data_IF_780712810963
#
_entry.id   IF_780712810963
#
_cell.length_a   1.000
_cell.length_b   1.000
_cell.length_c   1.000
_cell.angle_alpha   90.00
_cell.angle_beta   90.00
_cell.angle_gamma   90.00
#
_symmetry.space_group_name_H-M   'P 1'
#
loop_
_entity.id
_entity.type
_entity.pdbx_description
1 polymer ?
#
# COMPACT_ATOMS: atom_id res chain seq x y z
N UNK A 1 32.02 2.86 -41.12
CA UNK A 1 31.91 3.65 -40.17
C UNK A 1 31.14 3.71 -39.17
N UNK A 2 31.43 3.80 -37.98
CA UNK A 2 30.18 3.04 -36.96
C UNK A 2 29.89 4.28 -36.26
N UNK A 3 28.64 4.82 -36.33
CA UNK A 3 27.80 6.12 -35.93
C UNK A 3 27.20 5.54 -34.40
N UNK A 4 28.35 6.20 -33.32
CA UNK A 4 28.35 6.14 -32.49
C UNK A 4 26.84 6.77 -32.09
N UNK A 5 25.56 5.87 -31.33
CA UNK A 5 24.46 6.47 -30.71
C UNK A 5 24.63 7.67 -29.46
N UNK A 6 24.32 8.63 -29.68
CA UNK A 6 24.68 9.42 -28.19
C UNK A 6 23.38 9.07 -27.25
N UNK A 7 24.21 9.10 -26.37
CA UNK A 7 23.38 8.70 -25.07
C UNK A 7 22.32 9.93 -24.90
N UNK A 8 20.97 9.96 -24.78
CA UNK A 8 20.01 10.49 -24.72
C UNK A 8 20.15 10.67 -22.63
N UNK A 9 20.31 11.34 -22.05
CA UNK A 9 20.17 11.72 -20.99
C UNK A 9 19.29 12.43 -20.77
N UNK A 10 18.69 12.39 -19.25
CA UNK A 10 17.06 12.77 -19.14
C UNK A 10 17.74 13.69 -18.73
N UNK A 11 16.80 15.22 -18.62
CA UNK A 11 16.98 16.46 -17.68
C UNK A 11 16.06 16.90 -16.93
N UNK A 12 15.98 16.82 -15.36
CA UNK A 12 15.06 16.73 -14.38
C UNK A 12 15.78 18.45 -13.41
N UNK A 13 14.75 19.41 -13.42
CA UNK A 13 15.20 20.93 -13.74
C UNK A 13 16.32 21.34 -13.67
N UNK A 14 17.14 21.50 -14.92
CA UNK A 14 17.88 21.66 -15.60
C UNK A 14 19.12 20.49 -15.15
N UNK A 15 18.81 19.36 -14.52
CA UNK A 15 20.14 19.08 -13.83
C UNK A 15 20.13 17.23 -14.62
N UNK A 16 21.26 16.35 -14.75
CA UNK A 16 21.34 15.28 -15.77
C UNK A 16 21.11 14.48 -14.51
N UNK A 17 19.80 13.46 -15.17
CA UNK A 17 19.64 12.31 -13.76
C UNK A 17 20.16 11.33 -14.37
N UNK A 18 21.39 10.70 -13.76
CA UNK A 18 21.84 9.47 -13.43
C UNK A 18 21.44 8.24 -13.21
N UNK A 19 20.41 8.29 -12.32
CA UNK A 19 20.13 7.32 -11.78
C UNK A 19 18.60 7.57 -11.26
N UNK A 20 17.86 6.63 -10.77
CA UNK A 20 16.58 6.72 -9.85
C UNK A 20 16.45 5.57 -9.24
N UNK A 21 15.92 5.79 -7.96
CA UNK A 21 15.40 5.09 -7.62
C UNK A 21 14.11 5.23 -7.23
N UNK A 22 13.15 3.74 -7.80
CA UNK A 22 11.66 4.13 -7.25
C UNK A 22 11.24 2.97 -5.80
N UNK A 23 10.62 3.85 -5.22
CA UNK A 23 9.95 2.47 -4.28
C UNK A 23 9.17 1.81 -5.20
N UNK A 24 8.51 0.36 -4.36
CA UNK A 24 8.27 -0.47 -4.72
C UNK A 24 6.82 -0.74 -4.28
N UNK A 25 6.42 -0.35 -3.62
CA UNK A 25 5.03 -0.28 -3.36
C UNK A 25 4.15 0.33 -3.45
N UNK A 26 3.00 0.38 -4.01
CA UNK A 26 2.14 1.99 -4.40
C UNK A 26 2.36 2.41 -5.98
N UNK A 27 3.92 2.65 -5.67
CA UNK A 27 4.94 3.27 -7.17
C UNK A 27 5.05 2.08 -8.30
N UNK A 28 5.79 1.09 -8.19
CA UNK A 28 5.88 0.27 -9.72
C UNK A 28 4.95 -0.86 -9.46
N UNK A 29 4.51 -1.21 -8.67
CA UNK A 29 3.20 -2.67 -8.07
C UNK A 29 2.20 -1.55 -7.49
N UNK A 30 0.81 -1.95 -7.72
CA UNK A 30 -0.68 -2.00 -7.09
C UNK A 30 -0.74 -2.72 -5.94
N UNK A 31 -0.18 -3.10 -5.36
CA UNK A 31 -0.01 -4.10 -4.09
C UNK A 31 -0.93 -4.01 -2.73
N UNK A 32 -1.29 -2.06 -3.07
CA UNK A 32 -2.92 -1.79 -2.11
C UNK A 32 -3.75 -2.96 -2.29
N UNK A 33 -4.19 -2.32 -3.63
CA UNK A 33 -5.31 -2.97 -4.15
C UNK A 33 -5.04 -4.62 -3.45
N UNK A 34 -4.51 -5.68 -3.64
CA UNK A 34 -4.11 -6.99 -3.32
C UNK A 34 -4.25 -6.94 -1.69
N UNK A 35 -3.60 -5.88 -0.73
CA UNK A 35 -3.91 -5.91 0.80
C UNK A 35 -5.01 -5.45 0.86
N UNK A 36 -6.07 -4.92 0.47
CA UNK A 36 -7.59 -4.46 0.69
C UNK A 36 -8.26 -5.51 0.21
N UNK A 37 -7.88 -5.94 -0.88
CA UNK A 37 -8.80 -7.86 -1.01
C UNK A 37 -8.31 -8.92 0.38
N UNK A 38 -7.53 -8.92 0.45
CA UNK A 38 -6.95 -10.14 1.68
C UNK A 38 -7.35 -9.54 3.00
N UNK A 39 -7.14 -8.49 3.13
CA UNK A 39 -7.93 -7.61 4.67
C UNK A 39 -9.18 -7.81 4.34
N UNK A 40 -10.04 -7.21 3.32
CA UNK A 40 -11.51 -7.58 3.45
C UNK A 40 -11.89 -8.84 3.37
N UNK A 41 -11.24 -10.17 2.99
CA UNK A 41 -11.39 -11.41 2.97
C UNK A 41 -11.47 -11.95 4.55
N UNK A 42 -10.13 -11.80 5.07
CA UNK A 42 -9.93 -11.97 6.33
C UNK A 42 -10.80 -11.41 7.27
N UNK A 43 -11.03 -10.02 7.25
CA UNK A 43 -12.04 -9.31 8.05
C UNK A 43 -13.46 -9.97 8.18
N UNK A 44 -14.27 -10.29 6.81
CA UNK A 44 -15.78 -11.38 6.50
C UNK A 44 -15.18 -12.72 7.33
N UNK A 45 -14.28 -13.56 6.90
CA UNK A 45 -14.54 -14.63 7.84
C UNK A 45 -14.10 -14.62 9.10
N UNK A 46 -13.56 -13.72 9.66
CA UNK A 46 -12.90 -13.62 11.26
C UNK A 46 -14.36 -13.49 12.46
N UNK A 47 -14.75 -11.89 11.50
CA UNK A 47 -15.87 -10.93 11.98
C UNK A 47 -17.54 -11.30 11.37
N UNK A 48 -17.29 -11.49 10.64
CA UNK A 48 -18.85 -11.66 9.48
C UNK A 48 -18.89 -10.24 8.93
N UNK A 49 -18.09 -9.70 8.69
CA UNK A 49 -18.15 -8.24 8.03
C UNK A 49 -17.02 -7.74 7.11
N UNK A 50 -16.69 -6.99 6.28
CA UNK A 50 -15.59 -7.00 5.29
C UNK A 50 -15.56 -5.50 5.78
N UNK A 51 -14.21 -5.21 6.11
CA UNK A 51 -13.74 -3.88 6.15
C UNK A 51 -13.73 -3.16 4.93
N UNK A 52 -14.69 -2.00 4.91
CA UNK A 52 -14.88 -0.53 4.23
C UNK A 52 -14.21 -0.79 3.35
N UNK A 53 -14.17 -0.02 1.96
CA UNK A 53 -13.08 0.07 1.28
C UNK A 53 -12.59 2.42 1.59
N UNK A 54 -13.63 2.62 2.34
CA UNK A 54 -13.08 4.28 2.82
C UNK A 54 -12.31 3.92 4.45
N UNK A 55 -12.69 3.06 5.18
CA UNK A 55 -11.79 2.34 6.38
C UNK A 55 -9.90 2.14 5.42
N UNK A 56 -10.27 1.37 4.80
CA UNK A 56 -9.11 0.60 4.05
C UNK A 56 -8.23 2.03 3.30
N UNK A 57 -8.46 2.63 2.75
CA UNK A 57 -8.25 4.16 2.26
C UNK A 57 -7.55 5.15 3.58
N UNK A 58 -8.23 5.32 4.46
CA UNK A 58 -7.41 5.92 5.88
C UNK A 58 -6.60 5.23 6.05
N UNK A 59 -6.26 4.16 6.22
CA UNK A 59 -5.29 3.36 6.82
C UNK A 59 -3.96 3.27 6.03
N UNK A 60 -4.56 4.02 4.67
CA UNK A 60 -2.95 4.49 4.01
C UNK A 60 -1.68 5.45 4.59
N UNK A 61 -0.92 5.17 4.84
CA UNK A 61 0.71 5.61 5.08
C UNK A 61 0.57 5.31 6.75
N UNK A 62 -0.68 4.97 7.53
CA UNK A 62 -0.67 4.97 9.37
C UNK A 62 -0.05 3.57 9.17
N UNK A 63 0.95 3.83 10.79
CA UNK A 63 1.70 2.53 11.49
C UNK A 63 0.39 1.32 11.84
N UNK A 64 0.66 0.10 11.83
CA UNK A 64 0.02 -0.70 12.53
C UNK A 64 -0.95 -0.72 13.81
N UNK A 65 -0.21 0.09 14.56
CA UNK A 65 -1.02 0.68 15.54
C UNK A 65 -2.18 1.65 15.68
N UNK A 66 -2.09 2.71 15.18
CA UNK A 66 -2.66 3.29 14.61
C UNK A 66 -4.02 3.34 13.76
N UNK A 67 -3.46 2.24 12.13
CA UNK A 67 -4.77 1.53 11.74
C UNK A 67 -5.55 0.10 12.96
N UNK A 68 -5.09 -0.14 13.92
CA UNK A 68 -5.74 -0.82 14.61
C UNK A 68 -6.66 -0.18 15.86
N UNK A 69 -6.54 1.06 15.89
CA UNK A 69 -7.05 1.89 16.94
C UNK A 69 -8.10 2.51 15.74
N UNK A 70 -8.04 2.82 14.51
CA UNK A 70 -9.54 2.99 13.92
C UNK A 70 -9.93 1.88 13.62
N UNK A 71 -9.57 0.64 13.48
CA UNK A 71 -10.30 -0.59 13.47
C UNK A 71 -11.62 -0.55 14.61
N UNK A 72 -10.58 -0.40 16.10
CA UNK A 72 -11.38 -0.64 17.24
C UNK A 72 -12.59 0.73 16.93
N UNK A 73 -12.14 1.72 16.77
CA UNK A 73 -12.91 2.89 17.02
C UNK A 73 -14.18 2.64 15.94
N UNK A 74 -14.29 2.08 14.73
CA UNK A 74 -15.09 1.54 13.34
C UNK A 74 -16.08 0.50 13.65
N UNK A 75 -15.31 -0.75 14.23
CA UNK A 75 -15.85 -2.06 14.01
C UNK A 75 -15.64 -2.78 15.46
N UNK A 76 -15.65 -1.66 16.54
CA UNK A 76 -15.19 -2.50 18.24
C UNK A 76 -14.33 -2.85 18.85
N UNK A 77 -14.05 -2.08 19.75
CA UNK A 77 -12.72 -2.35 20.47
C UNK A 77 -12.82 -3.71 20.73
N UNK A 78 -12.87 -4.75 20.68
CA UNK A 78 -13.15 -5.94 20.58
C UNK A 78 -12.73 -6.82 19.64
N UNK A 79 -12.58 -5.73 18.15
CA UNK A 79 -12.23 -6.54 16.84
C UNK A 79 -10.71 -7.05 16.75
N UNK A 80 -10.90 -8.62 16.49
CA UNK A 80 -9.46 -9.28 16.25
C UNK A 80 -8.60 -8.56 15.03
N UNK A 81 -7.99 -7.43 15.26
CA UNK A 81 -7.38 -6.61 13.93
C UNK A 81 -5.81 -7.26 13.79
N UNK A 82 -5.32 -7.81 14.87
CA UNK A 82 -4.12 -8.64 14.26
C UNK A 82 -3.93 -10.23 14.18
N UNK A 83 -5.37 -10.72 14.42
CA UNK A 83 -5.32 -11.78 12.88
C UNK A 83 -5.87 -11.48 11.78
N UNK A 84 -6.81 -11.08 11.91
CA UNK A 84 -7.58 -10.07 10.34
C UNK A 84 -5.60 -10.17 9.64
N UNK A 85 -5.27 -8.72 10.43
CA UNK A 85 -3.88 -8.79 9.66
C UNK A 85 -2.73 -9.83 9.15
N UNK A 86 -2.73 -11.00 10.24
CA UNK A 86 -1.94 -11.81 10.17
C UNK A 86 -2.32 -13.26 9.03
N UNK A 87 -3.85 -13.18 8.43
CA UNK A 87 -4.17 -13.87 7.34
C UNK A 87 -4.41 -13.05 6.35
N UNK A 88 -3.96 -11.53 5.95
CA UNK A 88 -3.51 -10.63 4.75
C UNK A 88 -2.61 -10.96 4.63
#
# INVERSE_FOLDING_TARGET
MIKKRGKNVLIFHGKPVHGAIFDMDGTMFDTERLRFQTLQQASQELIGQEFSHEYLMQCLGLSATTAEQLAQRLYGVNVPYKEIRKKS
#
